data_IF_677398339468
#
_entry.id   IF_677398339468
#
_cell.length_a   1.000
_cell.length_b   1.000
_cell.length_c   1.000
_cell.angle_alpha   90.00
_cell.angle_beta   90.00
_cell.angle_gamma   90.00
#
_symmetry.space_group_name_H-M   'P 1'
#
loop_
_entity.id
_entity.type
_entity.pdbx_description
1 polymer ?
#
# COMPACT_ATOMS: atom_id res chain seq x y z
N UNK A 1 -2.00 2.35 -22.50
CA UNK A 1 -1.80 3.50 -21.77
C UNK A 1 -0.07 3.03 -21.24
N UNK A 2 0.69 2.63 -20.15
CA UNK A 2 1.37 2.15 -19.39
C UNK A 2 2.75 1.75 -20.54
N UNK A 3 2.52 1.59 -21.66
CA UNK A 3 3.85 1.25 -22.26
C UNK A 3 4.61 2.37 -22.93
N UNK A 4 4.17 3.77 -22.03
CA UNK A 4 4.90 5.33 -22.53
C UNK A 4 4.80 5.96 -21.28
N UNK A 5 4.18 5.48 -20.57
CA UNK A 5 3.60 6.19 -19.07
C UNK A 5 3.77 5.30 -18.01
N UNK A 6 4.30 5.62 -16.72
CA UNK A 6 3.72 4.97 -16.04
C UNK A 6 2.27 4.68 -15.42
N UNK A 7 2.13 3.94 -14.93
CA UNK A 7 0.33 3.57 -14.18
C UNK A 7 0.12 5.19 -13.09
N UNK A 8 0.88 5.01 -12.41
CA UNK A 8 0.84 5.93 -11.24
C UNK A 8 0.96 7.54 -11.45
N UNK A 9 1.48 7.52 -12.74
CA UNK A 9 1.58 8.87 -13.54
C UNK A 9 0.04 9.29 -14.12
N UNK A 10 -0.41 8.36 -14.53
CA UNK A 10 -1.84 8.37 -15.31
C UNK A 10 -2.71 9.04 -14.12
N UNK A 11 -3.20 10.24 -14.73
CA UNK A 11 -4.95 10.99 -14.17
C UNK A 11 -5.90 10.24 -13.68
N UNK A 12 -6.00 10.32 -12.52
CA UNK A 12 -7.38 10.27 -11.43
C UNK A 12 -7.94 10.86 -11.30
N UNK A 13 -8.88 10.99 -11.98
CA UNK A 13 -10.11 12.49 -12.26
C UNK A 13 -9.30 13.48 -12.52
N UNK A 14 -8.87 14.54 -11.76
CA UNK A 14 -8.58 15.89 -11.50
C UNK A 14 -6.35 16.29 -11.20
N UNK A 15 -6.16 14.73 -11.16
CA UNK A 15 -4.90 14.93 -10.17
C UNK A 15 -4.37 13.41 -10.40
N UNK A 16 -2.82 13.18 -11.08
CA UNK A 16 -1.89 12.44 -10.95
C UNK A 16 -2.37 10.98 -10.04
N UNK A 17 -2.52 10.18 -10.27
CA UNK A 17 -2.68 8.67 -9.08
C UNK A 17 -1.80 8.73 -7.92
N UNK A 18 -0.66 9.23 -8.30
CA UNK A 18 0.61 9.24 -7.05
C UNK A 18 0.24 9.95 -5.87
N UNK A 19 -0.41 11.21 -6.28
CA UNK A 19 -0.99 12.27 -5.26
C UNK A 19 -1.67 11.47 -4.29
N UNK A 20 -2.97 10.93 -4.91
CA UNK A 20 -3.38 10.07 -3.64
C UNK A 20 -2.91 9.69 -2.49
N UNK A 21 -2.39 8.29 -2.85
CA UNK A 21 -1.58 7.76 -1.50
C UNK A 21 -0.23 8.54 -0.81
N UNK A 22 0.57 9.81 -1.59
CA UNK A 22 0.81 10.78 -1.13
C UNK A 22 -0.22 11.38 0.37
N UNK A 23 -0.56 12.17 -0.21
CA UNK A 23 -2.25 13.10 0.34
C UNK A 23 -2.67 12.31 1.47
N UNK A 24 -2.91 10.59 1.36
CA UNK A 24 -3.18 9.86 2.54
C UNK A 24 -2.39 9.88 3.28
N UNK A 25 -1.17 9.67 3.12
CA UNK A 25 0.17 9.44 4.18
C UNK A 25 0.35 10.89 5.14
N UNK A 26 -0.33 12.15 4.51
CA UNK A 26 0.08 13.26 4.83
C UNK A 26 -0.64 13.62 5.62
N UNK A 27 -2.06 13.41 5.74
CA UNK A 27 -3.44 13.53 6.11
C UNK A 27 -3.31 12.91 7.22
N UNK A 28 -2.18 11.68 7.10
CA UNK A 28 -2.44 10.59 8.48
C UNK A 28 -0.81 11.20 9.50
N UNK A 29 -0.57 12.21 9.06
CA UNK A 29 0.96 12.86 9.83
C UNK A 29 1.91 12.10 9.54
N UNK A 30 2.11 11.72 8.58
CA UNK A 30 3.34 11.40 7.63
C UNK A 30 4.27 11.90 6.26
N UNK A 31 5.54 12.97 6.83
CA UNK A 31 5.99 13.75 6.02
C UNK A 31 6.95 13.49 5.48
N UNK A 32 7.95 12.87 5.65
CA UNK A 32 8.73 11.69 5.10
C UNK A 32 8.56 11.15 4.21
N UNK A 33 9.07 10.93 3.24
CA UNK A 33 8.83 10.23 2.56
C UNK A 33 9.16 9.12 1.48
N UNK A 34 9.68 7.92 0.89
CA UNK A 34 10.05 7.34 0.58
C UNK A 34 9.72 6.71 -0.68
N UNK A 35 9.74 7.35 -2.29
CA UNK A 35 9.08 6.72 -2.99
C UNK A 35 10.37 6.13 -4.01
N UNK A 36 9.64 4.30 -4.32
CA UNK A 36 10.56 3.84 -4.66
C UNK A 36 9.91 3.10 -5.89
N UNK A 37 10.90 3.66 -6.85
CA UNK A 37 9.88 3.01 -8.51
C UNK A 37 10.88 2.21 -9.60
N UNK A 38 10.47 1.99 -10.81
CA UNK A 38 11.23 1.43 -11.03
C UNK A 38 12.39 2.29 -12.39
N UNK A 39 13.51 2.15 -12.59
CA UNK A 39 14.36 2.73 -13.74
C UNK A 39 13.80 3.02 -14.40
N UNK A 40 12.96 2.85 -15.49
CA UNK A 40 12.48 3.75 -16.27
C UNK A 40 11.77 4.71 -16.31
N UNK A 41 11.16 4.86 -14.78
CA UNK A 41 9.83 5.86 -14.35
C UNK A 41 10.68 6.94 -13.92
N UNK A 42 11.87 6.56 -13.17
CA UNK A 42 12.64 6.93 -11.81
C UNK A 42 12.80 8.91 -12.70
N UNK A 43 13.19 9.19 -13.51
CA UNK A 43 12.80 11.14 -13.87
C UNK A 43 11.46 11.52 -14.12
N UNK A 44 10.54 10.88 -14.49
CA UNK A 44 9.04 10.99 -14.48
C UNK A 44 8.63 11.42 -13.50
N UNK A 45 8.94 10.75 -12.07
CA UNK A 45 8.21 11.23 -10.80
C UNK A 45 9.04 11.82 -10.16
N UNK A 46 10.57 11.80 -10.40
CA UNK A 46 11.20 13.14 -9.78
C UNK A 46 10.99 14.40 -10.93
N UNK A 47 10.45 14.59 -11.81
CA UNK A 47 9.98 15.45 -12.56
C UNK A 47 8.33 16.06 -11.79
N UNK A 48 8.34 15.26 -11.70
CA UNK A 48 6.70 15.71 -11.22
C UNK A 48 6.27 15.94 -9.62
N UNK A 49 6.78 15.19 -8.77
CA UNK A 49 7.14 15.65 -7.47
C UNK A 49 7.87 16.35 -6.74
N UNK A 50 9.19 16.68 -7.30
CA UNK A 50 10.06 17.58 -6.61
C UNK A 50 10.56 17.17 -5.61
N UNK A 51 11.06 18.02 -4.40
CA UNK A 51 11.56 17.31 -3.16
C UNK A 51 10.18 17.09 -2.01
N UNK A 52 9.13 17.56 -2.86
CA UNK A 52 7.61 17.26 -2.64
C UNK A 52 7.25 18.46 -1.86
N UNK A 53 7.64 19.82 -1.81
CA UNK A 53 7.45 20.67 -0.71
C UNK A 53 6.27 21.42 -1.16
N UNK A 54 6.03 21.50 -2.26
CA UNK A 54 4.58 22.14 -2.99
C UNK A 54 3.35 20.94 -2.31
N UNK A 55 3.85 19.81 -2.02
CA UNK A 55 2.68 18.95 -1.72
C UNK A 55 2.68 19.30 -0.26
N UNK A 56 3.10 19.61 0.40
CA UNK A 56 3.95 19.74 2.03
C UNK A 56 5.06 18.53 2.44
N UNK A 57 5.54 17.58 2.18
CA UNK A 57 5.80 16.49 2.41
C UNK A 57 7.39 17.06 1.70
N UNK A 58 7.96 16.37 2.46
CA UNK A 58 9.76 15.99 2.40
C UNK A 58 9.91 14.45 1.16
N UNK A 59 10.19 14.46 -0.09
CA UNK A 59 10.30 13.17 -0.49
C UNK A 59 11.69 12.60 -1.03
N UNK A 60 12.27 11.67 -0.61
CA UNK A 60 13.30 10.87 -1.22
C UNK A 60 13.67 9.47 -1.91
N UNK A 61 14.18 9.78 -3.11
CA UNK A 61 13.69 8.40 -4.26
C UNK A 61 14.66 7.29 -3.86
N UNK A 62 13.73 6.40 -4.46
CA UNK A 62 14.76 4.76 -4.15
C UNK A 62 14.70 4.29 -6.14
N UNK A 63 15.57 3.56 -6.61
CA UNK A 63 14.95 2.49 -7.72
C UNK A 63 15.20 1.10 -7.35
N UNK A 64 14.28 0.80 -7.30
CA UNK A 64 14.14 -0.87 -7.91
C UNK A 64 14.37 -1.80 -8.94
N UNK A 65 15.43 -2.02 -9.26
CA UNK A 65 15.94 -2.79 -10.54
C UNK A 65 15.17 -4.50 -10.57
N UNK A 66 14.14 -4.52 -11.78
CA UNK A 66 14.04 -5.22 -11.59
C UNK A 66 12.18 -4.85 -11.00
N UNK A 67 11.37 -6.67 -11.09
CA UNK A 67 10.21 -6.64 -10.54
C UNK A 67 10.17 -7.57 -9.79
N UNK A 68 11.04 -7.69 -8.41
CA UNK A 68 10.79 -9.09 -7.76
C UNK A 68 9.40 -9.06 -6.64
N UNK A 69 8.74 -7.86 -6.51
CA UNK A 69 7.58 -8.03 -5.56
C UNK A 69 7.46 -6.71 -4.65
N UNK A 70 6.47 -6.58 -3.71
CA UNK A 70 6.32 -5.47 -2.60
C UNK A 70 7.64 -5.55 -1.64
N UNK A 71 7.52 -6.82 -1.13
CA UNK A 71 8.70 -7.20 0.02
C UNK A 71 9.77 -7.02 -0.19
N UNK A 72 10.95 -6.83 -1.91
CA UNK A 72 11.40 -6.62 -2.44
C UNK A 72 11.72 -5.02 -2.49
N UNK A 73 11.01 -4.74 -2.80
CA UNK A 73 10.51 -2.78 -2.73
C UNK A 73 11.10 -2.68 -1.51
N UNK A 74 10.16 -2.82 -0.69
CA UNK A 74 10.59 -2.93 0.61
C UNK A 74 11.63 -2.53 1.44
N UNK A 75 12.22 -3.69 1.26
CA UNK A 75 14.05 -3.90 1.48
C UNK A 75 14.84 -3.13 1.23
N UNK A 76 14.26 -1.87 0.22
CA UNK A 76 15.27 -0.89 0.16
C UNK A 76 14.90 0.46 0.56
N UNK A 77 14.12 0.33 1.91
CA UNK A 77 13.48 0.99 2.70
C UNK A 77 14.45 1.29 4.05
N UNK A 78 15.33 0.17 3.96
CA UNK A 78 15.43 -0.22 5.68
C UNK A 78 16.54 1.09 6.38
N UNK A 79 17.60 1.81 5.48
CA UNK A 79 18.36 2.71 5.45
C UNK A 79 17.51 3.76 5.72
N UNK A 80 16.39 4.24 5.50
CA UNK A 80 15.67 5.64 5.22
C UNK A 80 14.87 4.99 6.79
N UNK A 81 14.66 3.98 6.86
CA UNK A 81 13.17 4.00 7.80
C UNK A 81 14.12 3.92 9.37
N UNK A 82 15.42 2.65 9.43
CA UNK A 82 15.72 2.69 10.61
C UNK A 82 15.30 1.90 11.54
N UNK A 83 15.01 2.51 13.11
CA UNK A 83 14.47 1.83 13.90
C UNK A 83 12.76 2.42 14.33
N UNK A 84 12.52 2.88 13.34
CA UNK A 84 11.14 4.13 13.43
C UNK A 84 9.89 2.71 12.81
N UNK A 85 8.48 3.07 13.47
CA UNK A 85 7.68 2.98 13.15
C UNK A 85 7.03 3.71 11.41
N UNK A 86 6.30 2.87 10.86
CA UNK A 86 5.87 3.32 9.03
C UNK A 86 5.27 2.51 8.73
N UNK A 87 4.73 3.63 7.43
CA UNK A 87 3.60 3.39 6.91
C UNK A 87 4.00 2.81 5.55
N UNK A 88 3.59 1.96 4.67
CA UNK A 88 3.73 1.49 3.75
C UNK A 88 2.25 1.46 2.66
N UNK A 89 2.52 2.18 1.57
CA UNK A 89 1.03 2.20 1.00
C UNK A 89 1.42 1.91 -0.88
N UNK A 90 1.00 1.67 -1.23
CA UNK A 90 1.24 1.16 -2.78
C UNK A 90 0.52 2.42 -3.94
N UNK A 91 1.83 2.77 -4.26
CA UNK A 91 1.19 3.90 -5.18
C UNK A 91 -0.09 3.89 -6.14
N UNK A 92 -0.71 3.00 -6.58
CA UNK A 92 -2.09 3.01 -6.74
C UNK A 92 -3.58 2.71 -6.40
N UNK A 93 -3.27 3.02 -4.64
CA UNK A 93 -4.72 2.52 -4.04
C UNK A 93 -4.95 4.36 -3.77
N UNK A 94 -6.34 4.29 -3.57
CA UNK A 94 -6.81 5.25 -3.23
C UNK A 94 -7.66 5.11 -2.15
N UNK A 95 -7.66 5.90 -1.10
CA UNK A 95 -8.59 5.83 -0.11
C UNK A 95 -9.20 6.90 0.57
N UNK A 96 -11.06 6.89 1.05
CA UNK A 96 -11.71 8.18 1.84
C UNK A 96 -11.15 7.83 2.46
N UNK A 97 -10.71 7.18 3.05
CA UNK A 97 -10.41 6.82 4.73
C UNK A 97 -9.34 7.67 5.68
N UNK A 98 -9.41 7.94 6.59
CA UNK A 98 -8.50 8.86 7.61
C UNK A 98 -7.78 7.92 8.14
N UNK A 99 -6.66 7.70 8.14
CA UNK A 99 -6.07 6.72 8.83
C UNK A 99 -5.05 7.05 10.28
N UNK A 100 -5.19 8.69 10.67
CA UNK A 100 -4.32 9.39 11.09
C UNK A 100 -4.07 8.57 12.82
N UNK A 101 -5.31 8.36 13.51
CA UNK A 101 -5.73 7.58 14.62
C UNK A 101 -4.83 6.62 14.29
N UNK A 102 -4.45 5.52 13.67
CA UNK A 102 -3.99 4.26 13.71
C UNK A 102 -2.49 4.29 13.00
N UNK A 103 -2.27 5.19 12.44
CA UNK A 103 -0.27 5.48 11.86
C UNK A 103 -0.05 5.85 13.31
N UNK A 104 -0.54 7.11 13.96
CA UNK A 104 0.34 7.68 15.50
C UNK A 104 0.11 7.20 16.77
N UNK A 105 -0.98 6.36 16.51
CA UNK A 105 -1.05 5.70 18.13
C UNK A 105 -0.01 4.01 17.29
N UNK A 106 -0.28 3.86 16.14
CA UNK A 106 0.72 2.59 16.21
C UNK A 106 1.84 2.51 17.09
N UNK A 107 2.53 1.06 17.83
CA UNK A 107 3.38 1.13 18.79
C UNK A 107 4.18 0.20 18.54
N UNK A 108 3.85 -1.33 17.99
CA UNK A 108 4.63 -1.99 17.61
C UNK A 108 3.90 -3.22 16.69
N UNK A 109 4.65 -4.27 16.00
CA UNK A 109 4.13 -5.27 14.93
C UNK A 109 3.79 -4.79 13.77
N UNK A 110 2.49 -5.43 13.45
CA UNK A 110 2.50 -5.19 12.01
C UNK A 110 0.52 -4.29 12.01
N UNK A 111 0.12 -3.79 10.93
CA UNK A 111 -1.39 -3.14 11.47
C UNK A 111 -1.58 -3.60 9.66
N UNK A 112 -2.52 -4.15 9.29
CA UNK A 112 -3.32 -4.01 8.09
C UNK A 112 -5.08 -3.54 8.22
N UNK A 113 -5.51 -3.10 6.94
CA UNK A 113 -6.28 -2.57 6.75
C UNK A 113 -7.41 -3.64 5.65
N UNK A 114 -8.55 -3.80 6.07
CA UNK A 114 -9.64 -4.97 5.03
C UNK A 114 -10.60 -4.21 4.60
N UNK A 115 -10.83 -5.07 3.33
CA UNK A 115 -12.21 -4.40 2.97
C UNK A 115 -12.67 -5.57 1.83
N UNK A 116 -14.34 -5.67 2.72
CA UNK A 116 -14.83 -6.71 2.00
C UNK A 116 -15.00 -6.41 0.49
N UNK A 117 -14.53 -7.38 -0.21
CA UNK A 117 -14.93 -7.15 -2.15
C UNK A 117 -15.91 -8.05 -2.47
N UNK A 118 -16.37 -7.75 -3.63
CA UNK A 118 -17.01 -8.61 -4.86
C UNK A 118 -15.81 -9.75 -5.35
N UNK A 119 -14.64 -9.57 -5.81
CA UNK A 119 -14.26 -10.16 -6.38
C UNK A 119 -12.85 -10.14 -5.59
N UNK A 120 -12.46 -11.06 -4.23
CA UNK A 120 -11.57 -10.98 -3.56
C UNK A 120 -10.06 -11.79 -3.84
N UNK A 121 -10.23 -12.89 -5.10
CA UNK A 121 -9.51 -13.78 -6.05
C UNK A 121 -8.10 -12.78 -5.91
N UNK A 122 -7.92 -11.49 -6.81
CA UNK A 122 -7.10 -10.82 -7.19
C UNK A 122 -6.26 -10.37 -6.11
N UNK A 123 -6.65 -10.53 -4.67
CA UNK A 123 -5.75 -9.70 -3.29
C UNK A 123 -5.25 -10.81 -2.53
N UNK A 124 -4.28 -10.15 -1.96
CA UNK A 124 -4.36 -11.18 -0.60
C UNK A 124 -6.00 -11.01 0.37
N UNK A 125 -6.23 -12.46 0.79
CA UNK A 125 -7.38 -12.55 1.57
C UNK A 125 -7.19 -13.34 2.68
N UNK A 126 -7.32 -12.21 3.67
CA UNK A 126 -7.48 -12.42 5.24
C UNK A 126 -9.20 -13.44 5.39
N UNK A 127 -8.29 -14.53 5.91
CA UNK A 127 -9.58 -15.17 7.33
C UNK A 127 -9.04 -14.86 8.48
N UNK A 128 -10.62 -15.04 9.18
CA UNK A 128 -10.92 -14.02 10.46
C UNK A 128 -11.27 -15.40 11.24
N UNK A 129 -11.30 -15.28 12.51
CA UNK A 129 -11.66 -16.00 13.66
C UNK A 129 -12.95 -15.62 14.18
N UNK A 130 -13.84 -15.53 14.90
CA UNK A 130 -15.12 -15.37 16.02
C UNK A 130 -14.81 -14.34 16.65
N UNK A 131 -13.54 -13.52 16.92
CA UNK A 131 -13.44 -12.31 17.53
C UNK A 131 -13.02 -10.97 16.22
N UNK A 132 -12.69 -11.31 14.83
CA UNK A 132 -12.63 -10.78 14.06
C UNK A 132 -11.16 -10.52 14.02
N UNK A 133 -10.51 -11.16 14.59
CA UNK A 133 -8.87 -11.40 15.05
C UNK A 133 -8.47 -12.70 13.32
N UNK A 134 -7.49 -11.64 12.26
CA UNK A 134 -6.75 -12.20 11.31
C UNK A 134 -5.94 -13.49 11.75
N UNK A 135 -6.13 -14.44 11.11
CA UNK A 135 -5.80 -16.06 11.54
C UNK A 135 -5.08 -16.64 10.44
N UNK A 136 -4.91 -16.34 8.70
CA UNK A 136 -4.03 -16.38 7.65
C UNK A 136 -4.72 -15.28 6.76
N UNK A 137 -3.64 -15.34 6.13
CA UNK A 137 -3.42 -14.71 4.89
C UNK A 137 -3.20 -15.78 3.78
N UNK A 138 -3.90 -15.33 2.62
CA UNK A 138 -3.91 -16.27 1.10
C UNK A 138 -3.41 -15.37 -0.07
N UNK A 139 -2.57 -15.05 -0.42
CA UNK A 139 -1.98 -14.32 -1.87
C UNK A 139 -2.87 -14.65 -3.01
N UNK A 140 -3.83 -14.47 -3.62
CA UNK A 140 -4.69 -14.19 -4.67
C UNK A 140 -5.26 -16.08 -4.62
N UNK A 141 -6.01 -16.25 -3.72
CA UNK A 141 -6.58 -17.31 -3.77
C UNK A 141 -7.34 -18.19 -4.79
N UNK A 142 -7.41 -18.99 -5.89
CA UNK A 142 -8.33 -19.43 -6.84
C UNK A 142 -9.87 -19.42 -6.02
N UNK A 143 -10.03 -20.03 -4.39
CA UNK A 143 -11.22 -20.24 -4.11
C UNK A 143 -11.01 -19.35 -2.34
N UNK A 144 -11.06 -17.84 -2.62
CA UNK A 144 -10.90 -17.36 -1.43
C UNK A 144 -11.84 -17.89 -0.49
N UNK A 145 -11.57 -17.71 0.84
CA UNK A 145 -12.10 -18.16 2.10
C UNK A 145 -13.34 -17.60 2.38
N UNK A 146 -12.96 -16.14 2.49
CA UNK A 146 -13.71 -14.38 2.82
C UNK A 146 -13.32 -13.76 1.77
N UNK A 147 -14.14 -13.02 1.59
CA UNK A 147 -14.32 -11.86 1.08
C UNK A 147 -13.21 -10.54 1.60
N UNK A 148 -12.66 -11.04 2.87
CA UNK A 148 -11.77 -9.64 3.37
C UNK A 148 -10.31 -9.20 1.82
N UNK A 149 -10.24 -8.41 1.40
CA UNK A 149 -9.13 -8.25 0.69
C UNK A 149 -8.16 -7.34 1.95
N UNK A 150 -6.84 -7.67 1.96
CA UNK A 150 -5.72 -7.07 2.29
C UNK A 150 -5.93 -5.66 1.32
N UNK A 151 -5.80 -4.52 2.28
CA UNK A 151 -5.37 -3.49 0.99
C UNK A 151 -4.08 -3.36 0.67
N UNK A 152 -3.97 -2.12 0.01
CA UNK A 152 -2.84 -1.51 -0.39
C UNK A 152 -2.03 -0.74 1.08
N UNK A 153 -2.43 -1.08 2.02
CA UNK A 153 -1.73 0.25 2.93
C UNK A 153 -1.61 -0.81 3.93
N UNK A 154 -0.01 -0.37 4.74
CA UNK A 154 0.51 -1.45 5.81
C UNK A 154 1.24 -0.64 6.76
N UNK A 155 1.37 -0.47 8.30
CA UNK A 155 1.73 -0.28 9.41
C UNK A 155 2.68 -1.23 9.80
N UNK A 156 3.78 -0.80 9.59
CA UNK A 156 5.29 -1.82 10.33
C UNK A 156 5.68 -1.16 11.35
N UNK A 157 6.36 -2.12 12.44
CA UNK A 157 7.47 -1.56 13.15
C UNK A 157 8.79 -2.38 12.49
N UNK A 158 10.02 -1.87 12.59
CA UNK A 158 10.92 -2.13 12.11
C UNK A 158 11.65 -3.75 11.97
N UNK A 159 11.15 -4.53 12.86
CA UNK A 159 11.21 -6.02 12.84
C UNK A 159 11.04 -6.78 11.55
N UNK A 160 10.03 -5.55 10.83
CA UNK A 160 9.66 -6.37 9.07
C UNK A 160 11.34 -6.17 8.40
N UNK A 161 12.25 -5.75 8.68
CA UNK A 161 13.23 -6.12 7.90
C UNK A 161 14.41 -7.18 8.22
N UNK A 162 13.85 -7.91 9.18
CA UNK A 162 14.45 -9.30 9.76
C UNK A 162 13.62 -10.08 8.97
N UNK A 163 12.13 -9.45 8.96
CA UNK A 163 11.44 -11.36 8.31
C UNK A 163 11.36 -10.66 6.77
N UNK A 164 11.81 -9.68 5.98
CA UNK A 164 12.65 -9.69 4.74
C UNK A 164 13.64 -10.04 4.28
N UNK A 165 14.55 -10.93 5.25
CA UNK A 165 15.74 -11.32 5.22
C UNK A 165 15.58 -12.68 5.24
N UNK A 166 14.34 -13.55 4.89
CA UNK A 166 14.14 -14.86 4.75
C UNK A 166 12.89 -15.03 4.38
N UNK A 167 12.11 -13.90 3.90
CA UNK A 167 11.11 -14.41 2.79
C UNK A 167 11.59 -14.96 1.46
N UNK A 168 10.90 -16.35 1.03
CA UNK A 168 10.99 -16.61 -0.12
C UNK A 168 10.19 -16.48 -1.04
N UNK A 169 10.92 -16.72 -2.33
CA UNK A 169 9.91 -16.70 -3.41
C UNK A 169 9.16 -17.14 -3.44
N UNK A 170 7.33 -16.58 -3.85
CA UNK A 170 6.53 -17.40 -4.34
C UNK A 170 6.76 -18.64 -5.23
N UNK A 171 5.56 -19.30 -5.37
CA UNK A 171 5.14 -19.96 -6.89
C UNK A 171 5.38 -18.92 -8.24
N UNK A 172 4.60 -17.83 -7.88
CA UNK A 172 4.98 -17.01 -8.97
C UNK A 172 6.58 -16.24 -9.26
N UNK A 173 7.31 -16.22 -8.78
CA UNK A 173 8.96 -15.81 -8.45
C UNK A 173 8.60 -14.54 -7.83
N UNK A 174 7.62 -13.94 -6.90
CA UNK A 174 7.65 -12.57 -6.59
C UNK A 174 7.76 -13.05 -4.95
N UNK A 175 9.01 -11.73 -3.97
CA UNK A 175 9.07 -11.80 -3.04
C UNK A 175 7.73 -10.92 -2.19
N UNK A 176 6.12 -11.77 -1.29
CA UNK A 176 5.40 -11.03 -1.25
C UNK A 176 5.03 -11.02 -0.41
N UNK A 177 4.38 -9.55 0.03
CA UNK A 177 3.73 -8.84 1.32
C UNK A 177 2.82 -9.52 2.28
N UNK A 178 2.10 -10.86 1.39
CA UNK A 178 1.19 -11.79 2.08
C UNK A 178 2.37 -12.35 2.90
N UNK A 179 3.02 -12.98 2.72
CA UNK A 179 4.24 -14.20 3.36
C UNK A 179 4.71 -13.09 4.66
N UNK A 180 5.43 -12.24 4.24
CA UNK A 180 5.60 -11.42 5.22
C UNK A 180 4.43 -11.03 6.36
N UNK A 181 3.07 -10.66 6.19
CA UNK A 181 2.04 -10.43 6.91
C UNK A 181 1.38 -11.82 7.94
N UNK A 182 1.92 -12.84 6.98
CA UNK A 182 1.71 -13.78 7.38
C UNK A 182 2.98 -14.30 8.65
N UNK A 183 4.26 -13.67 8.59
CA UNK A 183 5.06 -13.97 9.35
C UNK A 183 4.52 -13.10 11.13
N UNK A 184 3.76 -11.96 10.83
CA UNK A 184 3.42 -11.55 11.53
C UNK A 184 2.28 -12.28 12.64
N UNK A 185 1.11 -12.58 11.39
CA UNK A 185 0.21 -13.12 12.24
C UNK A 185 0.51 -14.17 13.27
N UNK A 186 1.63 -15.26 12.75
CA UNK A 186 2.52 -16.31 13.73
C UNK A 186 2.70 -15.76 14.94
N UNK A 187 3.47 -14.52 14.68
CA UNK A 187 3.93 -14.26 16.20
C UNK A 187 3.20 -13.76 17.19
N UNK A 188 1.71 -13.74 16.22
CA UNK A 188 0.65 -12.97 17.35
C UNK A 188 0.82 -11.12 17.26
N UNK A 189 1.47 -10.99 16.54
CA UNK A 189 1.86 -9.10 16.19
C UNK A 189 1.13 -8.74 15.37
N UNK A 190 -0.13 -9.27 14.39
CA UNK A 190 -0.23 -8.81 13.36
C UNK A 190 -2.19 -8.20 13.98
N UNK A 191 -1.98 -6.77 13.60
CA UNK A 191 -3.62 -5.93 14.13
C UNK A 191 -4.25 -5.90 12.19
N UNK A 192 -5.49 -6.19 12.75
CA UNK A 192 -6.34 -5.36 11.48
C UNK A 192 -7.52 -4.21 11.94
N UNK A 193 -7.72 -3.52 10.93
CA UNK A 193 -9.05 -2.97 10.63
C UNK A 193 -9.78 -3.14 9.46
N UNK A 194 -10.94 -2.50 9.68
CA UNK A 194 -12.01 -2.23 8.46
C UNK A 194 -11.50 -0.89 8.28
N UNK A 195 -12.10 -1.13 6.85
CA UNK A 195 -12.58 0.21 6.24
C UNK A 195 -13.72 0.61 6.09
N UNK A 196 -14.59 1.86 6.96
CA UNK A 196 -15.71 2.12 7.03
C UNK A 196 -16.01 2.88 5.79
N UNK A 197 -15.15 3.56 5.13
CA UNK A 197 -15.12 3.94 3.73
C UNK A 197 -14.86 3.88 2.24
N UNK A 198 -14.95 4.31 1.20
CA UNK A 198 -14.60 3.64 0.23
C UNK A 198 -12.99 3.93 -0.49
N UNK A 199 -12.50 2.40 -0.67
CA UNK A 199 -11.51 2.08 -1.59
C UNK A 199 -11.50 1.71 -2.87
N UNK A 200 -10.32 2.20 -3.58
CA UNK A 200 -10.31 1.34 -4.52
C UNK A 200 -8.79 1.12 -5.06
N UNK A 201 -8.03 0.21 -5.56
CA UNK A 201 -7.10 -0.36 -6.32
C UNK A 201 -7.34 -0.10 -7.88
N UNK A 202 -5.92 0.25 -8.23
CA UNK A 202 -6.70 1.32 -10.14
C UNK A 202 -5.49 0.04 -10.84
N UNK A 203 -5.59 -0.95 -10.69
CA UNK A 203 -4.67 -1.73 -11.07
C UNK A 203 -5.24 -1.90 -12.60
N UNK A 204 -6.40 -1.97 -13.01
CA UNK A 204 -6.78 -2.48 -14.41
C UNK A 204 -8.03 -1.03 -14.93
N UNK A 205 -8.21 -1.10 -16.39
CA UNK A 205 -9.01 0.14 -16.97
C UNK A 205 -10.45 0.30 -15.98
N UNK A 206 -10.90 -1.05 -15.76
CA UNK A 206 -12.14 -0.84 -14.99
C UNK A 206 -12.30 -0.56 -13.95
N UNK A 207 -11.04 -0.52 -13.24
CA UNK A 207 -10.83 -0.28 -11.62
C UNK A 207 -10.37 1.40 -11.56
N UNK A 208 -9.56 1.84 -12.75
CA UNK A 208 -9.41 3.31 -13.33
C UNK A 208 -10.33 3.94 -13.25
N UNK A 209 -11.36 2.99 -13.59
CA UNK A 209 -12.82 4.15 -14.09
C UNK A 209 -13.13 4.68 -12.15
N UNK A 210 -13.31 3.33 -11.89
CA UNK A 210 -14.03 3.24 -10.39
C UNK A 210 -12.99 4.53 -9.36
N UNK A 211 -11.75 3.89 -9.70
CA UNK A 211 -11.12 5.40 -8.83
C UNK A 211 -11.16 6.46 -9.60
N UNK A 212 -11.68 6.81 -10.61
CA UNK A 212 -12.04 8.46 -11.24
C UNK A 212 -13.10 8.84 -10.36
N UNK A 213 -14.41 7.78 -10.34
CA UNK A 213 -15.73 7.71 -9.73
C UNK A 213 -14.87 8.35 -8.13
N UNK A 214 -14.63 7.24 -7.07
CA UNK A 214 -14.10 7.83 -6.03
C UNK A 214 -13.84 8.83 -5.61
N UNK A 215 -12.78 9.18 -6.48
CA UNK A 215 -11.62 10.69 -6.63
C UNK A 215 -12.79 12.07 -6.46
N UNK A 216 -13.63 11.72 -7.64
CA UNK A 216 -14.64 12.69 -7.75
C UNK A 216 -15.67 12.77 -6.86
N UNK A 217 -16.14 12.07 -6.32
CA UNK A 217 -16.67 12.17 -4.98
C UNK A 217 -16.08 12.71 -4.06
N UNK A 218 -15.04 12.58 -3.57
CA UNK A 218 -14.04 13.30 -2.66
C UNK A 218 -13.58 14.27 -2.55
N UNK A 219 -13.56 14.90 -3.86
CA UNK A 219 -13.48 15.83 -4.55
C UNK A 219 -14.94 17.17 -4.33
N UNK A 220 -15.64 16.47 -4.52
CA UNK A 220 -16.95 17.30 -4.66
C UNK A 220 -17.19 17.50 -2.87
N UNK A 221 -17.15 16.46 -2.07
CA UNK A 221 -17.13 16.62 -0.40
C UNK A 221 -16.15 17.82 -0.04
N UNK A 222 -15.13 17.96 -0.48
CA UNK A 222 -13.85 18.54 0.24
C UNK A 222 -14.67 20.14 -0.17
N UNK A 223 -15.69 21.01 -0.87
CA UNK A 223 -15.71 21.88 -1.54
C UNK A 223 -17.00 22.76 -0.42
#
# INVERSE_FOLDING_TARGET
MTKVTNKHLLPVYNKPMIYYPIDTLKKSGVTELLIITGTESAGDFMKLLGSGDELGVHITFRVQEGTAGIADALKLAENFVGNENFAVILGDNIYEENFKTIIQNFTNGAHIFLQEVEYADRFGVATLNEKNEVITIVEKPHTPETNFAVTGLYVYDSSVFKKLEIVELSNRGEYEITDVNQMYIDDSQMTASFLEKGWNDAGTHESLFYASKLARAMALEAQ
#
